data_IF_433449855589
#
_entry.id   IF_433449855589
#
_cell.length_a   1.000
_cell.length_b   1.000
_cell.length_c   1.000
_cell.angle_alpha   90.00
_cell.angle_beta   90.00
_cell.angle_gamma   90.00
#
_symmetry.space_group_name_H-M   'P 1'
#
loop_
_entity.id
_entity.type
_entity.pdbx_description
1 polymer ?
#
# COMPACT_ATOMS: atom_id res chain seq x y z
N UNK A 1 -14.68 32.39 3.51
CA UNK A 1 -14.59 31.65 2.06
C UNK A 1 -14.55 29.98 2.41
N UNK A 2 -15.83 29.23 2.27
CA UNK A 2 -16.01 27.50 2.33
C UNK A 2 -14.83 27.04 1.82
N UNK A 3 -14.06 26.29 3.14
CA UNK A 3 -13.15 25.68 3.05
C UNK A 3 -13.39 24.69 1.34
N UNK A 4 -12.58 24.66 0.86
CA UNK A 4 -12.70 24.70 -0.88
C UNK A 4 -11.91 23.13 -0.76
N UNK A 5 -11.00 23.04 0.15
CA UNK A 5 -10.58 21.30 0.22
C UNK A 5 -11.14 20.03 0.56
N UNK A 6 -10.37 19.13 -0.21
CA UNK A 6 -11.40 17.46 -0.68
C UNK A 6 -10.76 16.93 1.11
N UNK A 7 -11.79 16.69 1.72
CA UNK A 7 -12.07 16.29 2.96
C UNK A 7 -11.53 14.61 3.02
N UNK A 8 -11.05 14.49 3.95
CA UNK A 8 -11.01 12.77 4.05
C UNK A 8 -12.19 12.35 5.08
N UNK A 9 -13.26 11.47 4.59
CA UNK A 9 -14.65 11.24 5.25
C UNK A 9 -14.04 9.74 6.49
N UNK A 10 -13.40 9.16 6.22
CA UNK A 10 -13.12 7.76 7.15
C UNK A 10 -12.26 8.85 8.18
N UNK A 11 -12.92 9.10 9.64
CA UNK A 11 -12.02 9.69 10.25
C UNK A 11 -12.25 8.75 11.91
N UNK A 12 -11.61 9.06 12.98
CA UNK A 12 -11.64 9.12 14.26
C UNK A 12 -10.66 10.43 15.00
N UNK A 13 -11.95 10.71 16.00
CA UNK A 13 -11.50 11.64 16.93
C UNK A 13 -10.76 13.01 16.03
N UNK A 14 -11.52 12.67 14.36
CA UNK A 14 -11.01 14.28 13.97
C UNK A 14 -9.49 13.87 13.09
N UNK A 15 -9.14 12.45 13.25
CA UNK A 15 -7.76 11.55 12.10
C UNK A 15 -7.99 11.02 11.07
N UNK A 16 -7.69 11.65 10.29
CA UNK A 16 -8.00 10.70 8.78
C UNK A 16 -7.50 9.04 9.52
N UNK A 17 -8.30 8.09 8.90
CA UNK A 17 -7.62 6.36 9.18
C UNK A 17 -6.75 5.98 8.22
N UNK A 18 -6.88 6.08 6.76
CA UNK A 18 -6.35 6.12 5.98
C UNK A 18 -4.45 6.21 5.95
N UNK A 19 -4.30 7.32 5.93
CA UNK A 19 -2.71 7.50 6.13
C UNK A 19 -1.99 6.91 7.41
N UNK A 20 -2.84 6.86 8.96
CA UNK A 20 -2.48 6.13 9.93
C UNK A 20 -1.89 4.60 9.52
N UNK A 21 -2.66 4.18 8.82
CA UNK A 21 -2.85 2.69 8.47
C UNK A 21 -1.69 2.12 7.07
N UNK A 22 -1.41 3.08 6.07
CA UNK A 22 -0.93 2.94 5.08
C UNK A 22 0.54 2.34 5.54
N UNK A 23 1.66 3.40 7.12
CA UNK A 23 2.84 2.72 6.37
C UNK A 23 2.90 0.92 6.85
N UNK A 24 2.14 0.49 7.49
CA UNK A 24 1.79 -1.13 8.15
C UNK A 24 2.22 -2.02 6.32
N UNK A 25 1.33 -2.22 5.50
CA UNK A 25 1.67 -3.08 4.32
C UNK A 25 2.48 -2.51 3.75
N UNK A 26 2.88 -0.84 3.28
CA UNK A 26 3.95 -0.70 2.90
C UNK A 26 5.39 -1.38 3.65
N UNK A 27 5.71 -1.47 4.54
CA UNK A 27 6.62 -1.68 5.67
C UNK A 27 6.50 -3.37 5.26
N UNK A 28 5.35 -4.40 5.59
CA UNK A 28 5.47 -5.54 5.28
C UNK A 28 6.09 -5.98 3.78
N UNK A 29 5.32 -5.57 2.35
CA UNK A 29 5.79 -5.50 0.72
C UNK A 29 7.01 -5.37 0.94
N UNK A 30 7.50 -3.78 1.22
CA UNK A 30 8.88 -3.63 1.15
C UNK A 30 9.84 -4.65 2.06
N UNK A 31 9.65 -4.81 3.26
CA UNK A 31 10.00 -6.04 3.71
C UNK A 31 9.98 -7.47 3.07
N UNK A 32 9.02 -8.15 2.43
CA UNK A 32 9.02 -9.25 1.46
C UNK A 32 10.25 -9.20 0.83
N UNK A 33 10.03 -7.97 -0.34
CA UNK A 33 10.93 -8.12 -1.37
C UNK A 33 12.36 -8.16 -0.37
N UNK A 34 12.97 -7.54 0.62
CA UNK A 34 14.13 -7.51 1.50
C UNK A 34 14.67 -8.82 1.79
N UNK A 35 13.22 -9.57 2.34
CA UNK A 35 13.38 -11.45 3.00
C UNK A 35 14.05 -11.93 2.00
N UNK A 36 13.28 -11.72 0.58
CA UNK A 36 13.24 -12.77 -0.51
C UNK A 36 14.43 -12.53 -0.98
N UNK A 37 15.20 -11.27 -0.96
CA UNK A 37 16.59 -11.13 -1.47
C UNK A 37 17.43 -11.61 -0.91
N UNK A 38 17.65 -11.31 0.75
CA UNK A 38 17.85 -12.26 1.68
C UNK A 38 18.34 -14.11 1.20
N UNK A 39 17.19 -14.23 1.52
CA UNK A 39 16.75 -15.55 0.66
C UNK A 39 17.81 -16.02 -0.80
N UNK A 40 17.04 -15.33 -1.55
CA UNK A 40 18.08 -16.09 -3.10
C UNK A 40 20.01 -15.64 -2.64
N UNK A 41 20.52 -14.77 -1.76
CA UNK A 41 21.47 -15.11 -1.57
C UNK A 41 22.23 -16.20 -0.40
N UNK A 42 21.10 -16.57 0.74
CA UNK A 42 21.77 -17.48 1.54
C UNK A 42 20.95 -18.37 1.54
N UNK A 43 19.87 -19.37 1.02
CA UNK A 43 19.22 -20.46 0.90
C UNK A 43 18.76 -20.31 1.87
N UNK A 44 18.51 -19.91 3.00
CA UNK A 44 18.15 -19.74 4.38
C UNK A 44 16.60 -19.96 4.56
N UNK A 45 15.76 -21.06 4.50
CA UNK A 45 14.68 -21.21 4.78
C UNK A 45 13.79 -20.09 5.59
N UNK A 46 14.29 -20.24 6.67
CA UNK A 46 13.59 -18.97 7.91
C UNK A 46 13.51 -17.55 6.57
N UNK A 47 13.97 -17.00 5.67
CA UNK A 47 13.95 -15.73 5.02
C UNK A 47 12.34 -15.74 4.05
N UNK A 48 12.27 -17.37 3.69
CA UNK A 48 11.34 -17.51 2.84
C UNK A 48 9.94 -17.31 3.50
N UNK A 49 10.14 -17.77 5.08
CA UNK A 49 8.50 -18.24 5.94
C UNK A 49 8.56 -16.47 6.35
N UNK A 50 9.84 -16.03 6.48
CA UNK A 50 9.70 -14.61 6.95
C UNK A 50 8.84 -13.75 5.61
N UNK A 51 8.88 -13.73 4.65
CA UNK A 51 8.79 -13.31 3.32
C UNK A 51 6.61 -13.42 3.42
N UNK A 52 6.36 -15.22 3.94
CA UNK A 52 5.07 -15.48 4.06
C UNK A 52 4.50 -14.98 4.84
N UNK A 53 4.93 -14.81 5.88
CA UNK A 53 4.54 -14.17 7.32
C UNK A 53 3.89 -12.26 6.84
N UNK A 54 4.83 -11.55 5.94
CA UNK A 54 4.81 -10.15 5.64
C UNK A 54 4.27 -9.57 4.39
N UNK A 55 3.86 -10.79 3.64
CA UNK A 55 2.75 -10.68 2.84
C UNK A 55 1.67 -11.28 3.39
N UNK A 56 1.52 -12.46 4.00
CA UNK A 56 -0.36 -12.54 5.02
C UNK A 56 -0.64 -11.09 5.88
N UNK A 57 0.48 -10.87 6.69
CA UNK A 57 0.68 -9.73 7.23
C UNK A 57 0.07 -8.51 6.45
N UNK A 58 1.05 -7.59 5.47
CA UNK A 58 0.43 -6.66 4.67
C UNK A 58 -0.80 -6.80 3.90
N UNK A 59 -0.93 -8.08 3.45
CA UNK A 59 -2.34 -8.45 2.65
C UNK A 59 -3.65 -7.92 3.29
N UNK A 60 -3.60 -8.42 5.02
CA UNK A 60 -4.42 -8.45 6.22
C UNK A 60 -4.85 -6.98 6.30
N UNK A 61 -3.92 -6.30 6.05
CA UNK A 61 -3.32 -4.89 7.08
C UNK A 61 -4.03 -4.01 5.33
N UNK A 62 -3.62 -4.17 4.42
CA UNK A 62 -4.68 -3.66 3.20
C UNK A 62 -5.95 -4.06 2.87
N UNK A 63 -6.89 -4.43 3.51
CA UNK A 63 -8.55 -4.95 3.53
C UNK A 63 -8.65 -3.63 4.15
N UNK A 64 -7.66 -3.38 5.76
CA UNK A 64 -8.21 -1.86 6.48
C UNK A 64 -8.01 -0.54 5.54
N UNK A 65 -6.58 -1.10 5.45
CA UNK A 65 -6.34 0.24 4.53
C UNK A 65 -7.22 0.42 3.40
N UNK A 66 -7.41 -0.09 2.87
CA UNK A 66 -8.33 -0.36 1.26
C UNK A 66 -10.10 0.40 1.25
N UNK A 67 -10.34 -0.26 2.72
CA UNK A 67 -11.46 0.43 2.88
C UNK A 67 -11.76 1.91 3.71
N UNK A 68 -10.62 2.64 4.21
CA UNK A 68 -10.60 3.51 4.85
C UNK A 68 -10.25 4.20 3.44
N UNK A 69 -9.67 4.02 2.29
CA UNK A 69 -9.12 4.51 0.92
C UNK A 69 -10.41 4.78 -0.04
N UNK A 70 -11.51 3.50 0.28
CA UNK A 70 -12.33 3.60 -0.64
C UNK A 70 -13.62 4.64 -0.07
N UNK A 71 -13.83 4.49 1.39
CA UNK A 71 -14.63 5.53 1.59
C UNK A 71 -13.97 7.01 1.75
N UNK A 72 -13.16 7.30 1.95
CA UNK A 72 -12.52 8.27 1.41
C UNK A 72 -12.74 9.02 -0.31
N UNK A 73 -12.42 7.65 -0.84
CA UNK A 73 -12.69 8.36 -2.20
C UNK A 73 -14.18 8.00 -2.85
N UNK A 74 -14.99 7.46 -2.75
CA UNK A 74 -16.08 7.71 -2.17
C UNK A 74 -17.23 8.84 -1.62
N UNK A 75 -16.73 9.34 -0.48
CA UNK A 75 -17.10 10.47 0.10
C UNK A 75 -17.25 11.75 -0.43
N UNK A 76 -15.93 12.24 -1.06
CA UNK A 76 -15.55 13.63 -1.41
C UNK A 76 -15.23 13.39 -3.24
N UNK A 77 -16.43 13.92 -4.17
CA UNK A 77 -16.65 14.31 -5.29
C UNK A 77 -15.07 14.93 -6.01
N UNK A 78 -14.36 15.91 -5.10
CA UNK A 78 -13.42 16.57 -5.33
C UNK A 78 -12.23 15.16 -5.03
N UNK A 79 -12.27 14.53 -4.29
CA UNK A 79 -11.09 13.52 -4.37
C UNK A 79 -11.10 12.93 -5.53
N UNK A 80 -12.50 12.28 -6.35
CA UNK A 80 -12.26 11.64 -7.44
C UNK A 80 -11.86 12.57 -8.71
N UNK A 81 -12.17 13.28 -8.52
CA UNK A 81 -11.77 14.56 -9.63
C UNK A 81 -10.51 14.59 -9.57
N UNK A 82 -9.72 13.88 -8.78
CA UNK A 82 -8.20 14.36 -9.01
C UNK A 82 -7.38 13.03 -9.74
N UNK A 83 -6.75 13.13 -11.04
CA UNK A 83 -6.42 12.27 -11.66
C UNK A 83 -4.85 11.24 -10.66
N UNK A 84 -4.50 12.17 -9.76
CA UNK A 84 -3.51 11.38 -8.40
C UNK A 84 -3.98 10.32 -7.83
N UNK A 85 -5.73 10.69 -7.36
CA UNK A 85 -6.39 9.60 -6.84
C UNK A 85 -6.46 8.77 -7.46
N UNK A 86 -7.04 8.85 -8.99
CA UNK A 86 -6.93 7.01 -9.36
C UNK A 86 -5.73 6.28 -9.40
N UNK A 87 -4.81 7.10 -10.14
CA UNK A 87 -3.55 6.11 -10.38
C UNK A 87 -3.11 5.60 -9.03
N UNK A 88 -3.10 6.60 -7.30
CA UNK A 88 -3.17 5.93 -6.66
C UNK A 88 -3.93 4.82 -6.06
N UNK A 89 -5.60 4.94 -6.26
CA UNK A 89 -6.51 3.99 -5.92
C UNK A 89 -6.01 2.34 -7.00
N UNK A 90 -5.56 2.53 -8.46
CA UNK A 90 -5.78 1.51 -9.04
C UNK A 90 -4.29 1.09 -8.54
N UNK A 91 -3.64 1.60 -8.67
CA UNK A 91 -2.26 0.73 -8.71
C UNK A 91 -1.98 0.32 -7.18
N UNK A 92 -2.61 0.96 -6.18
CA UNK A 92 -2.81 -0.33 -5.10
C UNK A 92 -3.51 -1.46 -4.84
N UNK A 93 -4.78 -1.28 -5.35
CA UNK A 93 -5.47 -2.60 -6.41
C UNK A 93 -4.71 -3.65 -6.94
N UNK A 94 -3.85 -2.88 -8.10
CA UNK A 94 -3.04 -3.76 -8.33
C UNK A 94 -1.90 -4.16 -7.62
N UNK A 95 -1.21 -3.60 -6.53
CA UNK A 95 -0.48 -3.99 -5.78
C UNK A 95 -0.95 -5.53 -4.69
N UNK A 96 -2.40 -5.25 -4.54
CA UNK A 96 -2.89 -6.11 -3.47
C UNK A 96 -2.94 -7.26 -4.56
N UNK A 97 -3.63 -7.41 -5.59
CA UNK A 97 -3.90 -8.67 -6.88
C UNK A 97 -2.49 -9.26 -6.49
N UNK A 98 -1.29 -8.32 -7.29
CA UNK A 98 0.05 -9.19 -7.02
C UNK A 98 0.26 -9.80 -6.00
N UNK A 99 0.44 -8.90 -4.88
CA UNK A 99 0.72 -9.65 -3.60
C UNK A 99 -0.13 -11.16 -3.24
N UNK A 100 -1.33 -10.90 -3.53
CA UNK A 100 -2.26 -11.97 -3.27
C UNK A 100 -1.14 -13.60 -4.38
N UNK A 101 -1.58 -13.18 -5.96
CA UNK A 101 -0.63 -14.20 -6.30
C UNK A 101 0.72 -14.76 -5.59
N UNK A 102 1.32 -13.57 -5.42
CA UNK A 102 2.91 -14.20 -4.40
C UNK A 102 2.94 -14.72 -3.43
N UNK A 103 1.79 -14.02 -2.29
CA UNK A 103 1.32 -15.23 -1.19
C UNK A 103 1.23 -16.30 -1.83
N UNK A 104 0.54 -16.54 -2.81
CA UNK A 104 0.02 -18.35 -3.28
C UNK A 104 1.69 -19.00 -3.83
N UNK A 105 1.98 -17.78 -4.60
CA UNK A 105 3.74 -18.30 -4.73
C UNK A 105 4.73 -19.19 -3.54
N UNK A 106 4.79 -17.92 -2.21
CA UNK A 106 5.40 -18.33 -1.54
C UNK A 106 4.60 -19.57 -0.67
N UNK A 107 3.51 -19.99 -0.53
CA UNK A 107 2.82 -20.94 0.10
C UNK A 107 3.36 -22.39 -0.63
N UNK A 108 4.09 -22.40 -2.53
CA UNK A 108 4.21 -23.56 -2.33
C UNK A 108 5.53 -24.25 -1.97
N UNK A 109 6.29 -25.23 -2.49
CA UNK A 109 7.59 -25.76 -1.95
C UNK A 109 8.50 -24.51 -1.81
N UNK A 110 9.00 -24.17 -0.74
CA UNK A 110 9.28 -23.04 -0.39
C UNK A 110 11.05 -23.16 -1.08
N UNK A 111 11.63 -24.17 -1.49
CA UNK A 111 12.74 -24.26 -2.68
C UNK A 111 12.94 -23.70 -3.65
N UNK A 112 11.72 -23.71 -4.62
CA UNK A 112 11.99 -23.32 -6.15
C UNK A 112 10.69 -22.52 -6.01
N UNK A 113 9.48 -21.79 -5.38
CA UNK A 113 8.70 -20.64 -5.12
C UNK A 113 9.16 -19.18 -5.06
N UNK A 114 10.12 -19.02 -4.44
CA UNK A 114 10.69 -17.26 -4.10
C UNK A 114 11.24 -17.23 -5.16
N UNK A 115 12.54 -17.86 -5.53
CA UNK A 115 13.36 -17.56 -6.29
C UNK A 115 13.00 -18.13 -7.70
N UNK A 116 12.95 -17.70 -9.18
CA UNK A 116 12.92 -16.72 -9.68
C UNK A 116 11.53 -15.78 -9.37
N UNK A 117 10.39 -16.22 -9.20
CA UNK A 117 8.89 -15.79 -9.21
C UNK A 117 8.43 -15.17 -8.33
N UNK A 118 8.90 -15.79 -6.81
CA UNK A 118 8.52 -14.67 -6.03
C UNK A 118 8.78 -13.09 -5.78
N UNK A 119 10.79 -13.27 -5.89
CA UNK A 119 11.27 -11.73 -6.02
C UNK A 119 11.05 -11.25 -7.29
N UNK A 120 10.65 -11.86 -8.39
CA UNK A 120 10.23 -10.90 -8.89
C UNK A 120 9.18 -10.15 -9.25
N UNK A 121 8.10 -10.84 -8.28
CA UNK A 121 6.45 -10.59 -7.89
C UNK A 121 6.81 -9.14 -6.75
N UNK A 122 7.52 -9.68 -5.64
CA UNK A 122 8.06 -8.73 -4.60
C UNK A 122 8.87 -7.42 -5.35
N UNK A 123 9.53 -7.42 -6.30
CA UNK A 123 10.42 -5.95 -7.10
C UNK A 123 9.24 -5.32 -8.05
N UNK A 124 8.16 -5.84 -8.43
CA UNK A 124 7.24 -5.42 -9.02
C UNK A 124 6.14 -4.42 -8.22
N UNK A 125 5.88 -5.10 -7.20
CA UNK A 125 5.20 -4.76 -6.28
C UNK A 125 5.68 -3.32 -5.55
N UNK A 126 7.06 -3.06 -5.01
CA UNK A 126 7.24 -2.55 -4.40
C UNK A 126 7.78 -1.31 -5.46
N UNK A 127 8.22 -1.72 -6.56
CA UNK A 127 8.14 -0.68 -7.81
C UNK A 127 6.88 0.62 -8.18
N UNK A 128 5.87 -0.37 -7.67
CA UNK A 128 4.54 0.43 -8.00
C UNK A 128 3.77 1.04 -7.00
N UNK A 129 4.60 0.29 -5.47
CA UNK A 129 4.22 1.32 -4.57
C UNK A 129 5.03 2.63 -4.38
N UNK A 130 6.06 3.03 -4.98
CA UNK A 130 6.73 3.99 -4.99
C UNK A 130 6.05 4.99 -5.88
N UNK A 131 5.29 4.79 -7.03
CA UNK A 131 4.56 5.50 -7.98
C UNK A 131 3.17 6.14 -7.77
N UNK A 132 2.61 4.80 -6.31
CA UNK A 132 1.64 4.73 -6.02
C UNK A 132 1.45 5.82 -4.41
N UNK A 133 2.79 6.13 -3.86
CA UNK A 133 3.15 6.57 -2.65
C UNK A 133 3.56 8.04 -2.83
N UNK A 134 4.27 8.44 -3.98
CA UNK A 134 4.40 9.73 -5.08
C UNK A 134 2.95 10.02 -5.27
N UNK A 135 2.13 9.74 -5.75
CA UNK A 135 0.52 9.99 -5.77
C UNK A 135 0.03 10.29 -4.55
N UNK A 136 -0.27 9.55 -3.38
CA UNK A 136 -0.49 9.81 -2.29
C UNK A 136 -0.10 11.15 -1.47
N UNK A 137 1.51 11.23 -1.83
CA UNK A 137 2.11 12.21 -1.45
C UNK A 137 1.22 13.81 -2.04
N UNK A 138 1.10 13.63 -3.07
CA UNK A 138 0.59 14.58 -4.02
C UNK A 138 -0.55 14.80 -3.69
N UNK A 139 -1.43 13.94 -3.44
CA UNK A 139 -3.14 14.52 -2.87
C UNK A 139 -3.02 15.37 -1.49
N UNK A 140 -1.82 14.48 -0.75
CA UNK A 140 -2.29 15.67 0.50
C UNK A 140 -1.16 16.97 0.72
N UNK A 141 -0.12 16.93 -0.04
CA UNK A 141 0.87 17.98 -0.02
C UNK A 141 0.04 19.16 -1.37
N UNK A 142 0.13 18.85 -2.14
CA UNK A 142 -0.24 19.07 -3.66
C UNK A 142 -1.65 20.05 -3.62
N UNK A 143 -2.35 19.04 -3.37
CA UNK A 143 -3.99 19.16 -3.31
C UNK A 143 -4.94 19.20 -1.49
N UNK A 144 -4.15 19.54 -0.82
CA UNK A 144 -5.15 19.53 0.65
C UNK A 144 -6.05 18.45 0.96
N UNK A 145 -5.86 17.50 0.56
CA UNK A 145 -6.66 16.36 0.92
C UNK A 145 -6.68 15.37 2.22
N UNK A 146 -7.76 15.40 3.02
CA UNK A 146 -7.63 15.76 4.49
C UNK A 146 -6.83 16.69 5.35
N UNK A 147 -6.28 17.70 5.06
CA UNK A 147 -5.57 18.43 5.55
C UNK A 147 -6.97 19.63 5.83
N UNK A 148 -6.91 20.13 6.98
CA UNK A 148 -7.62 21.03 7.52
C UNK A 148 -7.14 22.71 7.52
N UNK A 149 -7.48 23.60 6.81
CA UNK A 149 -7.22 24.95 6.63
C UNK A 149 -6.31 25.65 7.47
N UNK A 150 -7.20 25.60 9.20
CA UNK A 150 -6.17 25.95 10.00
C UNK A 150 -5.00 24.94 10.45
N UNK A 151 -4.69 24.01 9.97
CA UNK A 151 -3.03 23.09 10.37
C UNK A 151 -2.12 24.00 9.45
N UNK A 152 -2.40 25.12 8.48
CA UNK A 152 -1.31 25.50 7.74
C UNK A 152 -1.01 27.41 8.20
N UNK A 153 -1.64 27.58 9.39
CA UNK A 153 -1.19 28.68 9.65
C UNK A 153 0.31 28.65 11.05
#
# INVERSE_FOLDING_TARGET
>A
MPNDTPRSTARIGGHPIHPMLVPIPIACFVGTLVTDLVYWKTAAIMWADMSAWLLTVGLVASIFVGLAGLIDFLGDRRVRALRPAWIHGLGNALVVVLSIFNAFVHSRDAYTSVVPTGLILSTIVVLILLVTGWNGWAMVYRHGVGVRAEDRS
#
